data_IF_624455529880
#
_entry.id   IF_624455529880
#
_cell.length_a   1.000
_cell.length_b   1.000
_cell.length_c   1.000
_cell.angle_alpha   90.00
_cell.angle_beta   90.00
_cell.angle_gamma   90.00
#
_symmetry.space_group_name_H-M   'P 1'
#
loop_
_entity.id
_entity.type
_entity.pdbx_description
1 polymer ?
#
# COMPACT_ATOMS: atom_id res chain seq x y z
N UNK A 1 -6.74 9.59 23.76
CA UNK A 1 -5.28 9.64 23.39
C UNK A 1 -5.21 8.96 22.25
N UNK A 2 -4.46 9.12 21.00
CA UNK A 2 -4.27 8.63 20.27
C UNK A 2 -2.87 7.69 19.60
N UNK A 3 -2.99 6.39 19.31
CA UNK A 3 -1.92 5.39 18.74
C UNK A 3 -2.56 4.43 17.63
N UNK A 4 -2.22 5.09 16.55
CA UNK A 4 -3.01 4.41 15.18
C UNK A 4 -1.68 4.17 14.41
N UNK A 5 -1.46 3.10 13.95
CA UNK A 5 -0.18 3.03 12.91
C UNK A 5 -0.67 2.45 11.53
N UNK A 6 -0.65 2.53 10.50
CA UNK A 6 -0.72 1.96 8.96
C UNK A 6 0.52 2.14 8.11
N UNK A 7 0.98 1.11 7.73
CA UNK A 7 2.04 0.17 7.36
C UNK A 7 1.62 -0.61 6.30
N UNK A 8 2.53 -0.60 5.20
CA UNK A 8 2.43 -1.03 3.69
C UNK A 8 3.82 -1.46 3.27
N UNK A 9 3.94 -3.03 3.36
CA UNK A 9 5.40 -2.95 2.86
C UNK A 9 5.42 -5.13 2.50
N UNK A 10 6.51 -5.40 2.32
CA UNK A 10 6.39 -7.19 1.88
C UNK A 10 6.78 -8.04 3.33
N UNK A 11 6.21 -8.88 3.51
CA UNK A 11 6.41 -9.86 4.00
C UNK A 11 8.08 -10.59 4.26
N UNK A 12 8.61 -10.23 5.37
CA UNK A 12 10.44 -10.48 5.14
C UNK A 12 10.49 -12.14 5.29
N UNK A 13 9.48 -12.95 6.09
CA UNK A 13 9.26 -14.18 6.08
C UNK A 13 8.00 -14.77 6.35
N UNK A 14 8.06 -16.08 6.11
CA UNK A 14 6.46 -16.54 6.65
C UNK A 14 6.05 -16.07 7.48
N UNK A 15 4.68 -16.33 8.05
CA UNK A 15 4.16 -15.82 9.44
C UNK A 15 4.22 -16.88 10.33
N UNK A 16 4.39 -16.88 11.44
CA UNK A 16 4.50 -18.28 12.18
C UNK A 16 3.14 -17.62 13.51
N UNK A 17 2.71 -18.69 13.21
CA UNK A 17 1.50 -18.87 14.23
C UNK A 17 1.51 -19.63 15.49
N UNK A 18 1.50 -19.41 16.72
CA UNK A 18 1.49 -19.87 18.18
C UNK A 18 0.42 -19.70 19.09
N UNK A 19 0.20 -20.73 19.48
CA UNK A 19 -1.24 -20.74 20.65
C UNK A 19 -0.19 -20.24 21.62
N UNK A 20 -1.33 -19.25 22.70
CA UNK A 20 -0.75 -18.88 24.00
C UNK A 20 -1.04 -19.93 24.75
N UNK A 21 -0.90 -19.77 26.38
CA UNK A 21 -1.22 -20.76 27.06
C UNK A 21 -3.09 -20.43 27.60
N UNK A 22 -3.38 -19.11 27.21
CA UNK A 22 -4.71 -19.15 27.32
C UNK A 22 -5.37 -19.41 26.01
N UNK A 23 -5.01 -20.30 25.28
CA UNK A 23 -6.22 -20.96 23.97
C UNK A 23 -5.70 -19.93 22.83
N UNK A 24 -5.40 -18.62 22.96
CA UNK A 24 -5.44 -17.93 21.91
C UNK A 24 -4.41 -18.12 20.51
N UNK A 25 -4.66 -18.08 19.41
CA UNK A 25 -3.64 -17.88 18.22
C UNK A 25 -3.44 -16.61 18.31
N UNK A 26 -1.81 -16.54 18.04
CA UNK A 26 -1.04 -15.85 17.94
C UNK A 26 -0.70 -15.69 16.32
N UNK A 27 0.27 -14.85 15.70
CA UNK A 27 0.95 -14.89 14.97
C UNK A 27 1.90 -14.09 14.68
N UNK A 28 3.25 -14.02 14.68
CA UNK A 28 4.14 -13.22 14.33
C UNK A 28 5.03 -13.38 13.21
N UNK A 29 4.80 -11.71 12.46
CA UNK A 29 5.69 -11.84 11.36
C UNK A 29 6.24 -10.20 11.28
N UNK A 30 7.24 -10.51 10.16
CA UNK A 30 8.06 -9.00 10.00
C UNK A 30 7.99 -8.60 8.78
N UNK A 31 7.94 -6.89 8.44
CA UNK A 31 7.28 -6.49 6.74
C UNK A 31 8.50 -5.52 7.04
N UNK A 32 8.76 -5.75 5.65
CA UNK A 32 10.19 -4.83 5.53
C UNK A 32 9.37 -3.55 4.65
N UNK A 33 9.36 -2.36 5.52
CA UNK A 33 8.61 -1.11 4.26
C UNK A 33 10.05 -0.07 3.90
N UNK A 34 9.55 -0.28 2.67
CA UNK A 34 10.63 1.07 1.89
C UNK A 34 10.29 2.29 2.41
N UNK A 35 11.76 2.59 2.25
CA UNK A 35 12.19 4.03 2.61
C UNK A 35 11.88 5.22 1.36
N UNK A 36 11.77 4.47 0.46
CA UNK A 36 11.93 4.99 -1.48
C UNK A 36 13.06 5.95 -0.94
N UNK A 37 14.44 5.62 -0.78
CA UNK A 37 16.06 5.73 -0.76
C UNK A 37 16.98 4.66 -0.80
N UNK A 38 17.62 5.26 -1.71
CA UNK A 38 18.93 4.21 -1.89
C UNK A 38 20.17 4.30 -0.41
N UNK A 39 21.19 3.88 -0.07
CA UNK A 39 22.44 3.80 0.32
C UNK A 39 22.97 4.10 -0.42
N UNK A 40 24.49 4.76 0.00
CA UNK A 40 25.56 5.12 -0.31
C UNK A 40 26.32 3.93 -1.78
N UNK A 41 25.81 2.83 -1.11
CA UNK A 41 25.69 1.57 -2.08
C UNK A 41 24.68 1.48 -3.29
N UNK A 42 23.68 2.25 -3.75
CA UNK A 42 22.72 1.80 -4.32
C UNK A 42 21.96 1.05 -4.09
N UNK A 43 22.15 0.41 -2.77
CA UNK A 43 20.54 -0.56 -2.39
C UNK A 43 19.71 0.19 -1.85
N UNK A 44 18.41 -0.27 -2.15
CA UNK A 44 17.26 0.14 -1.67
C UNK A 44 17.44 -0.16 -0.03
N UNK A 45 17.01 0.76 1.18
CA UNK A 45 16.96 1.11 2.45
C UNK A 45 15.34 0.61 2.57
N UNK A 46 15.12 -0.54 3.42
CA UNK A 46 13.67 -0.53 4.34
C UNK A 46 13.90 -0.56 5.60
N UNK A 47 12.59 -0.38 6.41
CA UNK A 47 12.45 -0.41 7.85
C UNK A 47 11.90 -1.62 7.92
N UNK A 48 12.66 -2.53 8.92
CA UNK A 48 11.93 -3.43 9.48
C UNK A 48 10.97 -3.86 10.62
N UNK A 49 9.68 -3.87 10.38
CA UNK A 49 8.90 -3.99 11.35
C UNK A 49 8.23 -4.92 11.76
N UNK A 50 8.23 -5.18 13.60
CA UNK A 50 7.41 -6.30 13.59
C UNK A 50 5.79 -6.36 14.03
N UNK A 51 5.25 -7.50 13.90
CA UNK A 51 3.76 -7.12 13.75
C UNK A 51 3.38 -8.47 14.56
N UNK A 52 2.10 -8.12 15.40
CA UNK A 52 1.68 -9.37 16.38
C UNK A 52 0.36 -9.26 15.30
N UNK A 53 -0.25 -10.15 15.34
CA UNK A 53 -1.41 -10.58 15.14
C UNK A 53 -2.70 -11.65 15.66
N UNK A 54 -3.68 -10.74 16.88
CA UNK A 54 -4.22 -12.06 17.42
C UNK A 54 -5.85 -12.55 16.50
N UNK A 55 -5.67 -13.56 17.24
CA UNK A 55 -7.02 -14.19 16.82
C UNK A 55 -7.36 -14.91 15.35
N UNK A 56 -8.36 -14.18 14.75
CA UNK A 56 -8.94 -14.24 13.17
C UNK A 56 -8.20 -13.50 12.63
N UNK A 57 -7.34 -12.76 12.78
CA UNK A 57 -6.59 -11.79 11.83
C UNK A 57 -4.84 -12.63 11.98
N UNK A 58 -4.55 -13.57 12.80
CA UNK A 58 -3.32 -14.46 12.95
C UNK A 58 -3.55 -15.52 11.92
N UNK A 59 -5.02 -16.08 12.13
CA UNK A 59 -5.51 -17.26 11.16
C UNK A 59 -5.41 -17.17 9.56
N UNK A 60 -6.14 -15.23 9.57
CA UNK A 60 -5.87 -15.05 7.96
C UNK A 60 -4.56 -14.50 7.68
N UNK A 61 -3.55 -14.17 8.27
CA UNK A 61 -2.13 -13.61 8.23
C UNK A 61 -1.37 -15.29 7.59
N UNK A 62 -1.64 -16.36 8.46
CA UNK A 62 -0.89 -17.22 8.03
C UNK A 62 -1.42 -17.89 7.03
N UNK A 63 -3.14 -18.43 6.98
CA UNK A 63 -3.86 -18.54 5.48
C UNK A 63 -3.06 -18.10 4.13
N UNK A 64 -3.43 -16.81 4.57
CA UNK A 64 -3.22 -16.04 2.88
C UNK A 64 -1.99 -15.47 2.73
N UNK A 65 -1.03 -15.03 3.17
CA UNK A 65 0.15 -14.66 3.19
C UNK A 65 1.36 -15.35 3.42
N UNK A 66 2.47 -15.04 1.95
CA UNK A 66 3.65 -15.88 2.51
C UNK A 66 4.77 -15.14 2.25
N UNK A 67 5.89 -15.10 2.62
CA UNK A 67 7.00 -14.30 2.56
C UNK A 67 7.36 -13.59 1.20
N UNK A 68 7.19 -12.55 1.16
CA UNK A 68 7.28 -11.61 -0.30
C UNK A 68 6.33 -11.17 -0.32
N UNK A 69 4.36 -11.60 -0.10
CA UNK A 69 3.52 -10.82 -0.10
C UNK A 69 3.49 -9.60 0.26
N UNK A 70 2.28 -8.88 -0.75
CA UNK A 70 2.90 -7.45 -0.31
C UNK A 70 1.38 -7.13 0.65
N UNK A 71 1.52 -6.47 1.87
CA UNK A 71 0.51 -6.55 3.17
C UNK A 71 0.09 -5.17 3.45
N UNK A 72 -1.01 -4.48 3.54
CA UNK A 72 -1.38 -3.79 4.17
C UNK A 72 -1.94 -4.03 5.96
N UNK A 73 -1.04 -3.62 7.02
CA UNK A 73 -1.79 -3.49 8.39
C UNK A 73 -2.32 -2.12 8.70
N UNK A 74 -2.97 -2.06 9.70
CA UNK A 74 -3.55 -0.94 10.76
C UNK A 74 -3.86 -1.67 11.83
N UNK A 75 -3.49 -1.26 12.84
CA UNK A 75 -3.13 -1.27 13.82
C UNK A 75 -2.83 -0.32 15.25
N UNK A 76 -2.17 -0.42 16.44
CA UNK A 76 -1.49 0.46 17.22
C UNK A 76 0.31 -0.28 17.93
N UNK A 77 1.06 0.93 18.09
CA UNK A 77 2.01 0.27 18.34
C UNK A 77 1.91 0.05 20.05
N UNK A 78 3.15 -1.25 20.33
CA UNK A 78 3.22 -1.12 21.80
C UNK A 78 4.57 -1.92 21.67
N UNK A 79 4.86 -1.41 23.34
CA UNK A 79 6.57 -1.71 23.95
C UNK A 79 5.77 -2.95 24.65
N UNK A 80 6.74 -3.94 24.93
CA UNK A 80 6.70 -4.97 25.17
C UNK A 80 8.17 -4.96 26.11
N UNK A 81 8.19 -5.10 27.41
CA UNK A 81 9.57 -5.57 28.35
C UNK A 81 9.62 -6.94 27.96
N UNK A 82 10.77 -7.86 28.14
CA UNK A 82 11.54 -9.05 27.86
C UNK A 82 12.71 -9.23 28.40
N UNK A 83 13.09 -10.28 28.62
CA UNK A 83 14.71 -10.76 29.23
C UNK A 83 15.06 -11.44 28.34
N UNK A 84 16.31 -10.93 27.81
CA UNK A 84 17.19 -11.65 26.69
C UNK A 84 17.96 -13.08 27.47
N UNK A 85 18.61 -14.19 27.03
CA UNK A 85 18.89 -15.10 27.38
C UNK A 85 20.21 -14.67 28.43
N UNK A 86 20.71 -13.05 28.25
CA UNK A 86 21.80 -13.20 29.33
C UNK A 86 21.21 -12.39 30.39
N UNK A 87 19.56 -12.12 30.88
CA UNK A 87 19.32 -11.94 31.80
C UNK A 87 19.19 -10.29 32.11
N UNK A 88 19.34 -9.68 30.56
CA UNK A 88 19.34 -8.24 31.04
C UNK A 88 17.46 -7.49 29.63
N UNK A 89 17.03 -6.97 30.79
CA UNK A 89 15.72 -6.31 30.29
C UNK A 89 16.19 -5.14 29.23
N UNK A 90 15.20 -5.61 27.93
CA UNK A 90 14.88 -5.40 27.03
C UNK A 90 13.99 -4.92 26.54
N UNK A 91 13.59 -3.84 25.73
CA UNK A 91 12.03 -3.24 25.26
C UNK A 91 12.08 -3.54 24.12
N UNK A 92 10.80 -4.38 23.41
CA UNK A 92 10.62 -4.92 21.90
C UNK A 92 9.51 -3.82 21.90
N UNK A 93 9.42 -2.83 20.73
CA UNK A 93 8.70 -2.16 19.93
C UNK A 93 7.89 -3.22 18.57
N UNK A 94 6.54 -3.32 19.04
CA UNK A 94 5.79 -4.18 17.52
C UNK A 94 4.51 -3.34 17.48
N UNK A 95 3.67 -3.92 16.03
CA UNK A 95 2.31 -2.93 15.97
C UNK A 95 1.99 -4.55 16.37
N UNK A 96 0.63 -3.88 17.16
CA UNK A 96 -0.67 -4.99 17.08
C UNK A 96 -1.83 -4.71 16.19
N UNK A 97 -1.71 -5.72 15.44
CA UNK A 97 -2.80 -5.62 14.20
C UNK A 97 -4.00 -5.12 14.29
N UNK A 98 -4.60 -4.39 14.21
CA UNK A 98 -5.74 -4.65 13.98
C UNK A 98 -7.08 -4.96 12.87
N UNK A 99 -6.21 -4.69 11.63
CA UNK A 99 -6.96 -5.52 10.35
C UNK A 99 -5.79 -5.66 9.58
N UNK A 100 -5.62 -6.51 8.98
CA UNK A 100 -4.40 -7.09 7.83
C UNK A 100 -5.36 -6.80 6.07
N UNK A 101 -5.17 -6.55 5.40
CA UNK A 101 -5.73 -6.75 3.91
C UNK A 101 -4.77 -6.72 3.19
N UNK A 102 -4.93 -7.26 1.76
CA UNK A 102 -4.08 -7.38 0.57
C UNK A 102 -3.66 -6.20 -0.15
N UNK A 103 -2.32 -5.96 -0.37
CA UNK A 103 -2.02 -4.75 -0.62
C UNK A 103 -1.88 -4.46 -2.43
N UNK A 104 -1.52 -5.89 -3.21
CA UNK A 104 -1.47 -6.64 -4.62
C UNK A 104 -2.38 -7.48 -5.01
N UNK A 105 -2.14 -7.07 -6.11
CA UNK A 105 -2.94 -8.33 -7.17
C UNK A 105 -2.95 -9.44 -6.26
N UNK A 106 -4.35 -10.10 -6.74
CA UNK A 106 -4.22 -11.37 -6.25
C UNK A 106 -3.52 -12.34 -6.59
N UNK A 107 -2.32 -12.97 -6.23
CA UNK A 107 -1.40 -13.93 -7.18
C UNK A 107 -2.32 -15.04 -7.18
N UNK A 108 -2.77 -15.09 -8.60
CA UNK A 108 -3.54 -16.87 -9.12
C UNK A 108 -2.41 -17.53 -8.92
N UNK A 109 -1.73 -18.32 -7.71
CA UNK A 109 -1.26 -19.36 -7.45
C UNK A 109 -1.88 -20.16 -6.41
N UNK A 110 -3.32 -20.36 -7.45
CA UNK A 110 -4.29 -21.63 -6.86
C UNK A 110 -5.00 -22.29 -8.19
N UNK A 111 -4.25 -23.18 -8.51
CA UNK A 111 -5.01 -23.62 -10.15
C UNK A 111 -6.56 -23.99 -9.98
N UNK A 112 -7.21 -23.01 -10.84
CA UNK A 112 -8.32 -23.07 -11.11
C UNK A 112 -9.29 -22.78 -12.15
N UNK A 113 -9.25 -22.89 -13.19
CA UNK A 113 -9.22 -22.76 -14.83
C UNK A 113 -10.72 -22.22 -14.95
N UNK A 114 -10.85 -20.83 -14.50
CA UNK A 114 -11.89 -20.39 -15.35
C UNK A 114 -11.83 -19.20 -15.56
N UNK A 115 -11.42 -18.53 -17.23
CA UNK A 115 -11.20 -17.51 -17.47
C UNK A 115 -11.94 -16.48 -17.61
N UNK A 116 -11.98 -15.30 -17.02
CA UNK A 116 -12.35 -14.24 -17.16
C UNK A 116 -11.81 -13.58 -17.94
N UNK A 117 -11.49 -13.57 -19.20
CA UNK A 117 -10.65 -12.92 -20.22
C UNK A 117 -11.42 -11.26 -20.06
N UNK A 118 -10.71 -10.34 -19.07
CA UNK A 118 -11.11 -8.91 -19.14
C UNK A 118 -10.56 -8.50 -20.58
N UNK A 119 -11.51 -8.21 -21.60
CA UNK A 119 -11.20 -7.65 -22.47
C UNK A 119 -11.31 -6.63 -22.52
N UNK A 120 -10.05 -5.64 -22.75
CA UNK A 120 -9.39 -4.83 -22.60
C UNK A 120 -9.90 -3.54 -24.17
N UNK A 121 -11.15 -2.54 -23.60
CA UNK A 121 -11.49 -1.82 -24.78
C UNK A 121 -10.86 -1.41 -25.39
N UNK A 122 -10.57 -2.19 -26.96
CA UNK A 122 -9.94 -1.85 -28.15
C UNK A 122 -10.06 -0.26 -28.56
N UNK A 123 -9.49 0.45 -28.14
CA UNK A 123 -10.17 2.14 -29.13
C UNK A 123 -9.50 1.90 -30.36
N UNK A 124 -9.95 1.32 -31.26
CA UNK A 124 -9.99 1.17 -32.77
C UNK A 124 -10.09 2.44 -33.18
N UNK A 125 -9.15 2.78 -33.43
CA UNK A 125 -8.89 4.33 -34.02
C UNK A 125 -9.52 4.47 -35.56
N UNK A 126 -10.78 4.80 -35.10
CA UNK A 126 -11.87 5.01 -36.78
C UNK A 126 -11.05 6.60 -37.50
N UNK A 127 -10.56 6.46 -38.28
CA UNK A 127 -10.26 7.62 -39.08
C UNK A 127 -11.36 8.74 -39.40
N UNK A 128 -11.15 10.20 -39.07
CA UNK A 128 -12.32 10.86 -39.31
C UNK A 128 -12.52 10.75 -40.77
N UNK A 129 -14.40 10.38 -41.05
CA UNK A 129 -14.34 10.69 -41.83
C UNK A 129 -14.93 12.41 -42.49
N UNK A 130 -14.09 12.96 -43.40
CA UNK A 130 -14.29 13.77 -43.82
C UNK A 130 -15.83 14.64 -44.44
N UNK A 131 -16.22 15.72 -43.36
CA UNK A 131 -17.50 15.42 -43.51
C UNK A 131 -18.09 16.93 -45.33
N UNK A 132 -18.17 17.02 -46.12
CA UNK A 132 -18.90 17.80 -47.08
C UNK A 132 -19.29 19.14 -46.69
N UNK A 133 -18.78 20.34 -47.37
CA UNK A 133 -18.31 21.57 -47.29
C UNK A 133 -20.34 21.60 -47.23
N UNK A 134 -20.49 22.74 -46.41
CA UNK A 134 -22.17 23.40 -46.28
C UNK A 134 -21.34 24.80 -45.80
N UNK A 135 -21.99 25.61 -46.50
CA UNK A 135 -22.26 27.21 -46.85
C UNK A 135 -21.80 28.12 -45.68
N UNK A 136 -21.60 29.30 -45.95
CA UNK A 136 -21.07 30.51 -44.43
C UNK A 136 -22.13 30.97 -44.01
N UNK A 137 -21.89 31.69 -42.69
CA UNK A 137 -22.31 32.83 -42.30
C UNK A 137 -23.07 33.34 -40.69
N UNK A 138 -22.74 33.89 -40.16
CA UNK A 138 -21.36 35.05 -40.32
C UNK A 138 -20.59 35.46 -38.61
N UNK A 139 -19.78 35.83 -38.63
CA UNK A 139 -18.90 36.53 -38.14
C UNK A 139 -19.29 37.26 -36.63
N UNK A 140 -19.09 36.93 -35.11
CA UNK A 140 -20.00 37.98 -34.38
C UNK A 140 -18.25 37.75 -33.83
N UNK A 141 -17.87 38.96 -34.15
CA UNK A 141 -16.53 39.26 -33.08
C UNK A 141 -17.14 39.75 -31.78
N UNK A 142 -17.05 39.06 -30.24
CA UNK A 142 -16.77 39.48 -29.08
C UNK A 142 -15.49 39.77 -28.54
N UNK A 143 -14.52 40.69 -28.55
CA UNK A 143 -13.83 40.97 -27.76
C UNK A 143 -14.12 41.06 -26.44
N UNK A 144 -12.82 40.04 -25.81
CA UNK A 144 -13.02 40.47 -24.34
C UNK A 144 -12.06 40.81 -24.09
N UNK A 145 -11.30 42.33 -23.52
CA UNK A 145 -10.23 42.87 -23.04
C UNK A 145 -10.16 42.20 -21.46
N UNK A 146 -8.76 41.30 -21.46
CA UNK A 146 -8.72 41.53 -20.01
C UNK A 146 -7.50 42.11 -19.82
N UNK A 147 -8.15 42.86 -18.84
CA UNK A 147 -6.69 44.20 -18.47
C UNK A 147 -5.98 43.45 -17.40
N UNK A 148 -4.42 43.96 -17.99
CA UNK A 148 -3.78 43.39 -16.91
C UNK A 148 -3.74 44.42 -15.63
N UNK A 149 -3.09 43.16 -14.67
CA UNK A 149 -3.41 44.37 -13.12
C UNK A 149 -1.62 45.01 -13.31
N UNK A 150 -1.19 46.25 -13.26
CA UNK A 150 -0.23 46.72 -12.96
C UNK A 150 0.46 46.40 -11.32
N UNK A 151 1.64 46.19 -11.90
CA UNK A 151 2.76 46.11 -10.75
C UNK A 151 2.68 47.35 -10.38
N UNK A 152 2.91 47.84 -8.65
CA UNK A 152 3.33 48.51 -7.93
C UNK A 152 4.94 48.75 -7.88
N UNK A 153 5.83 49.51 -8.52
CA UNK A 153 7.22 50.27 -8.10
C UNK A 153 7.62 50.27 -6.71
N UNK A 154 8.21 49.81 -6.17
CA UNK A 154 9.09 50.08 -4.70
C UNK A 154 9.92 51.43 -4.96
N UNK A 155 9.42 52.49 -4.06
CA UNK A 155 10.54 53.53 -3.46
C UNK A 155 11.02 53.04 -2.56
#
# INVERSE_FOLDING_TARGET
MLNVVAIMGRLARDPEMRQTTTGKNVASFRIACDRGRRDANGQSVADWIDVVAWDRQAEFVCRYFQKGSLIVVDGRLQSRQYQDKTGANRTAVEVVASNINFAGPKSSNAGDGNGYQNAAPSYQNAAPARPAAVEAAPSYLSLIHISEPTRPERI
#
